data_IF_699216952730
#
_entry.id   IF_699216952730
#
_cell.length_a   1.000
_cell.length_b   1.000
_cell.length_c   1.000
_cell.angle_alpha   90.00
_cell.angle_beta   90.00
_cell.angle_gamma   90.00
#
_symmetry.space_group_name_H-M   'P 1'
#
loop_
_entity.id
_entity.type
_entity.pdbx_description
1 polymer ?
#
# COMPACT_ATOMS: atom_id res chain seq x y z
N UNK A 1 9.35 -11.78 13.10
CA UNK A 1 8.14 -12.18 12.36
C UNK A 1 7.89 -12.29 10.56
N UNK A 2 8.07 -13.67 10.22
CA UNK A 2 8.37 -13.55 8.96
C UNK A 2 7.14 -13.15 8.55
N UNK A 3 7.21 -12.22 6.76
CA UNK A 3 5.76 -11.72 6.49
C UNK A 3 6.30 -12.03 5.09
N UNK A 4 5.51 -12.06 3.94
CA UNK A 4 5.37 -12.10 2.68
C UNK A 4 4.86 -11.37 2.00
N UNK A 5 5.78 -10.68 0.74
CA UNK A 5 5.43 -9.45 0.44
C UNK A 5 4.39 -10.00 -1.06
N UNK A 6 3.15 -9.56 -0.73
CA UNK A 6 2.04 -9.64 -2.28
C UNK A 6 2.19 -9.10 -3.25
N UNK A 7 3.40 -9.26 -4.13
CA UNK A 7 3.83 -8.44 -5.04
C UNK A 7 4.45 -9.88 -5.66
N UNK A 8 6.16 -9.92 -5.41
CA UNK A 8 7.37 -10.75 -5.75
C UNK A 8 7.63 -11.72 -4.49
N UNK A 9 6.62 -11.94 -3.94
CA UNK A 9 6.31 -13.53 -3.12
C UNK A 9 7.83 -12.95 -2.67
N UNK A 10 8.78 -12.33 -1.71
CA UNK A 10 9.80 -12.63 -0.84
C UNK A 10 9.43 -12.47 0.30
N UNK A 11 10.51 -13.53 1.40
CA UNK A 11 9.69 -12.94 2.84
C UNK A 11 10.98 -12.70 3.30
N UNK A 12 10.09 -11.87 3.96
CA UNK A 12 11.63 -10.50 4.73
C UNK A 12 11.00 -10.71 6.41
N UNK A 13 11.89 -10.67 7.25
CA UNK A 13 11.77 -10.35 8.90
C UNK A 13 11.34 -9.32 9.22
N UNK A 14 10.44 -9.04 9.98
CA UNK A 14 10.07 -8.02 10.84
C UNK A 14 10.32 -7.94 12.42
N UNK A 15 10.66 -6.71 12.91
CA UNK A 15 10.50 -6.94 14.06
C UNK A 15 9.30 -7.08 15.09
N UNK A 16 8.63 -8.04 16.10
CA UNK A 16 7.82 -8.52 16.51
C UNK A 16 6.94 -7.30 17.18
N UNK A 17 7.59 -6.50 17.98
CA UNK A 17 6.95 -5.56 18.54
C UNK A 17 6.76 -4.53 18.00
N UNK A 18 6.99 -4.28 16.42
CA UNK A 18 6.96 -2.99 15.67
C UNK A 18 6.03 -2.44 15.76
N UNK A 19 5.65 -1.60 15.73
CA UNK A 19 3.81 -0.52 14.97
C UNK A 19 3.39 -1.31 13.51
N UNK A 20 4.48 -1.94 12.69
CA UNK A 20 4.25 -2.56 11.88
C UNK A 20 3.95 -3.73 11.70
N UNK A 21 4.46 -4.68 12.16
CA UNK A 21 4.02 -5.60 12.87
C UNK A 21 2.84 -5.90 13.47
N UNK A 22 2.35 -4.72 14.68
CA UNK A 22 0.99 -5.10 15.10
C UNK A 22 -0.17 -4.61 14.22
N UNK A 23 0.32 -3.36 13.11
CA UNK A 23 -0.87 -3.75 12.40
C UNK A 23 -1.40 -4.28 11.28
N UNK A 24 -0.50 -5.04 10.83
CA UNK A 24 -0.56 -6.26 9.51
C UNK A 24 -1.29 -7.49 10.71
N UNK A 25 -1.18 -7.86 12.04
CA UNK A 25 -1.71 -8.51 12.87
C UNK A 25 -3.13 -8.23 12.99
N UNK A 26 -3.49 -7.27 12.69
CA UNK A 26 -4.64 -6.51 13.74
C UNK A 26 -5.64 -6.32 12.67
N UNK A 27 -4.91 -5.94 11.77
CA UNK A 27 -6.01 -5.72 10.07
C UNK A 27 -5.78 -6.29 8.72
N UNK A 28 -7.17 -7.31 8.71
CA UNK A 28 -7.05 -8.44 7.55
C UNK A 28 -6.80 -7.01 6.04
N UNK A 29 -6.96 -5.98 5.79
CA UNK A 29 -6.71 -5.31 4.90
C UNK A 29 -5.16 -5.01 4.96
N UNK A 30 -4.28 -4.69 5.49
CA UNK A 30 -2.90 -4.71 5.87
C UNK A 30 -2.38 -5.75 4.84
N UNK A 31 -2.03 -5.58 3.40
CA UNK A 31 -0.66 -6.25 2.90
C UNK A 31 0.44 -5.90 3.34
N UNK A 32 1.48 -6.75 3.36
CA UNK A 32 2.62 -6.60 3.00
C UNK A 32 3.05 -6.47 1.76
N UNK A 33 4.38 -5.11 1.91
CA UNK A 33 5.03 -4.65 0.53
C UNK A 33 6.30 -4.72 1.24
N UNK A 34 7.38 -5.61 0.35
CA UNK A 34 8.63 -4.81 0.78
C UNK A 34 9.18 -3.87 -0.16
N UNK A 35 10.31 -3.25 0.44
CA UNK A 35 10.97 -2.00 0.29
C UNK A 35 10.70 -1.76 -1.36
N UNK A 36 11.42 -2.45 -1.92
CA UNK A 36 11.74 -2.62 -3.74
C UNK A 36 10.40 -2.59 -4.25
N UNK A 37 9.48 -3.44 -3.90
CA UNK A 37 8.21 -3.21 -4.59
C UNK A 37 7.73 -1.92 -4.20
N UNK A 38 7.48 -1.77 -2.99
CA UNK A 38 7.00 0.14 -3.06
C UNK A 38 7.59 0.90 -4.18
N UNK A 39 9.18 1.14 -3.73
CA UNK A 39 9.39 1.87 -4.99
C UNK A 39 9.80 1.65 -6.32
N UNK A 40 9.40 0.38 -6.38
CA UNK A 40 8.86 0.20 -7.65
C UNK A 40 7.60 1.12 -8.23
N UNK A 41 6.75 0.35 -7.86
CA UNK A 41 5.49 1.27 -7.64
C UNK A 41 5.24 2.61 -8.11
N UNK A 42 6.30 3.36 -6.57
CA UNK A 42 6.25 5.06 -6.36
C UNK A 42 6.88 5.37 -8.03
N UNK A 43 8.01 5.02 -8.50
CA UNK A 43 8.54 5.25 -9.72
C UNK A 43 7.63 5.15 -11.10
N UNK A 44 6.82 4.08 -10.99
CA UNK A 44 5.95 3.61 -12.24
C UNK A 44 5.06 4.92 -12.52
N UNK A 45 4.42 5.18 -11.03
CA UNK A 45 3.58 5.58 -11.00
C UNK A 45 3.59 6.89 -11.31
N UNK A 46 4.68 7.83 -10.45
CA UNK A 46 5.46 8.96 -10.67
C UNK A 46 5.02 9.55 -12.52
N UNK A 47 5.97 8.06 -13.11
CA UNK A 47 5.94 8.16 -14.80
C UNK A 47 5.01 8.20 -15.43
N UNK A 48 3.95 7.42 -14.75
CA UNK A 48 2.73 7.92 -15.15
C UNK A 48 1.78 9.11 -15.26
N UNK A 49 2.10 9.48 -14.15
CA UNK A 49 1.76 11.05 -13.63
C UNK A 49 2.38 11.75 -14.54
N UNK A 50 3.37 11.69 -15.07
CA UNK A 50 4.24 12.89 -15.87
C UNK A 50 3.48 12.68 -17.00
N UNK A 51 2.44 11.88 -17.47
CA UNK A 51 2.51 11.83 -18.92
C UNK A 51 1.02 12.47 -19.25
N UNK A 52 1.10 13.35 -17.94
CA UNK A 52 -0.88 14.24 -18.24
C UNK A 52 -2.10 13.30 -18.18
N UNK A 53 -1.79 11.97 -19.23
CA UNK A 53 -2.98 10.88 -18.71
C UNK A 53 -3.67 10.10 -17.70
N UNK A 54 -3.15 10.30 -16.37
CA UNK A 54 -3.43 9.91 -15.28
C UNK A 54 -4.43 10.47 -14.67
N UNK A 55 -5.53 9.36 -14.18
CA UNK A 55 -6.63 10.10 -13.94
C UNK A 55 -6.83 9.37 -12.47
N UNK A 56 -7.28 9.85 -11.95
CA UNK A 56 -7.78 9.61 -10.67
C UNK A 56 -9.15 9.17 -10.16
N UNK A 57 -9.61 8.24 -10.26
CA UNK A 57 -11.35 7.94 -10.13
C UNK A 57 -11.56 7.80 -8.46
N UNK A 58 -12.03 9.06 -8.34
CA UNK A 58 -12.81 9.62 -6.83
C UNK A 58 -13.85 8.96 -7.21
N UNK A 59 -14.85 8.02 -6.01
CA UNK A 59 -15.95 7.95 -6.06
C UNK A 59 -16.55 9.58 -5.53
N UNK A 60 -18.10 9.74 -6.20
CA UNK A 60 -18.27 10.73 -5.70
C UNK A 60 -19.08 10.84 -4.46
N UNK A 61 -17.77 11.56 -3.70
CA UNK A 61 -18.61 11.68 -2.26
C UNK A 61 -19.90 12.40 -2.20
N UNK A 62 -21.41 11.15 -1.86
CA UNK A 62 -22.47 11.77 -1.48
C UNK A 62 -22.18 13.21 -0.42
N UNK A 63 -22.95 14.11 -0.64
CA UNK A 63 -22.52 15.05 0.63
C UNK A 63 -23.51 14.05 2.34
N UNK A 64 -23.15 14.02 2.93
CA UNK A 64 -23.34 13.30 4.00
C UNK A 64 -24.55 15.56 4.55
N UNK A 65 -26.16 14.54 4.19
CA UNK A 65 -26.94 15.26 4.90
C UNK A 65 -27.12 16.06 6.17
N UNK A 66 -26.18 15.17 6.79
CA UNK A 66 -26.71 15.55 8.10
C UNK A 66 -25.17 16.16 8.72
N UNK A 67 -24.21 16.75 8.02
CA UNK A 67 -22.98 17.20 8.32
C UNK A 67 -23.35 18.85 7.84
#
# INVERSE_FOLDING_TARGET
>A
MQVKCTICDKVEEIEHYSLLAKRLRNRRKNMYLCKPCYDRIEKNTKQRLSTGKFKLYKETKKVDDFL
#
